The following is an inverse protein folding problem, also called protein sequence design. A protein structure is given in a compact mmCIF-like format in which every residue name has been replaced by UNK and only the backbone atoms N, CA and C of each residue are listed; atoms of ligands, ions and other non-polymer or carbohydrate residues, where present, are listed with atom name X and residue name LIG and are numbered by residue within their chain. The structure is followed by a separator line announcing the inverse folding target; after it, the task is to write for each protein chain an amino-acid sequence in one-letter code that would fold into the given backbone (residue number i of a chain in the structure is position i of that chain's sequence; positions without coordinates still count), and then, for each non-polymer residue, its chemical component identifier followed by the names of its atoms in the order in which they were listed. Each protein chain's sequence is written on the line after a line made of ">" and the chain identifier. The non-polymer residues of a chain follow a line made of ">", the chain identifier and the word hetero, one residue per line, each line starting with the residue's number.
data_IF_521945039277
#
_entry.id   IF_521945039277
#
_cell.length_a   1.000
_cell.length_b   1.000
_cell.length_c   1.000
_cell.angle_alpha   90.00
_cell.angle_beta   90.00
_cell.angle_gamma   90.00
#
_symmetry.space_group_name_H-M   'P 1'
#
loop_
_entity.id
_entity.type
_entity.pdbx_description
1 polymer ?
#
# COMPACT_ATOMS: atom_id res chain seq x y z
N UNK A 1 9.26 25.59 -32.94
CA UNK A 1 8.85 24.57 -32.36
C UNK A 1 9.70 23.23 -32.09
N UNK A 2 9.47 23.17 -30.64
CA UNK A 2 10.54 21.84 -30.33
C UNK A 2 9.87 20.78 -30.15
N UNK A 3 10.82 19.98 -31.10
CA UNK A 3 10.44 18.23 -31.09
C UNK A 3 9.59 17.83 -29.34
N UNK A 4 8.39 16.85 -29.83
CA UNK A 4 7.97 16.19 -29.05
C UNK A 4 8.78 14.98 -28.45
N UNK A 5 8.97 14.92 -27.45
CA UNK A 5 9.72 13.78 -26.65
C UNK A 5 9.07 12.45 -26.90
N UNK A 6 10.10 10.96 -27.09
CA UNK A 6 9.86 10.11 -27.88
C UNK A 6 9.20 9.51 -26.93
N UNK A 7 7.72 8.70 -26.97
CA UNK A 7 6.51 7.94 -26.23
C UNK A 7 7.70 6.59 -25.80
N UNK A 8 7.48 7.07 -24.38
CA UNK A 8 7.80 6.22 -23.61
C UNK A 8 8.18 4.43 -23.26
N UNK A 9 8.60 3.57 -23.55
CA UNK A 9 8.13 2.51 -24.16
C UNK A 9 7.68 1.44 -23.36
N UNK A 10 6.85 0.67 -24.24
CA UNK A 10 5.16 -0.01 -24.46
C UNK A 10 6.05 -0.86 -22.96
N UNK A 11 6.01 -0.84 -21.55
CA UNK A 11 6.28 -2.27 -21.01
C UNK A 11 4.83 -3.13 -21.32
N UNK A 12 6.02 -4.71 -21.69
CA UNK A 12 4.43 -5.43 -21.60
C UNK A 12 3.71 -5.99 -20.15
N UNK A 13 2.38 -5.86 -20.62
CA UNK A 13 1.47 -6.16 -19.63
C UNK A 13 1.94 -7.80 -19.38
N UNK A 14 1.90 -8.09 -18.00
CA UNK A 14 1.90 -9.61 -16.78
C UNK A 14 1.37 -10.33 -17.90
N UNK A 15 2.70 -11.42 -17.96
CA UNK A 15 1.72 -12.86 -18.31
C UNK A 15 1.18 -14.15 -17.72
N UNK A 16 -0.06 -14.09 -17.60
CA UNK A 16 -0.56 -15.20 -16.61
C UNK A 16 -0.10 -16.14 -17.14
N UNK A 17 0.71 -17.11 -16.85
CA UNK A 17 0.79 -19.09 -16.84
C UNK A 17 0.48 -19.41 -15.51
N UNK A 18 -0.84 -19.73 -14.84
CA UNK A 18 -1.14 -20.74 -14.03
C UNK A 18 -0.90 -19.44 -12.54
N UNK A 19 -1.85 -18.76 -12.43
CA UNK A 19 -2.24 -18.40 -10.74
C UNK A 19 -1.23 -17.32 -10.38
N UNK A 20 -0.49 -17.01 -10.63
CA UNK A 20 0.41 -15.97 -10.15
C UNK A 20 0.87 -14.85 -11.35
N UNK A 21 0.44 -13.58 -11.27
CA UNK A 21 1.22 -12.62 -12.28
C UNK A 21 2.59 -12.18 -12.23
N UNK A 22 3.57 -12.63 -13.17
CA UNK A 22 5.00 -12.23 -13.30
C UNK A 22 5.10 -10.93 -14.25
N UNK A 23 6.11 -9.84 -13.32
CA UNK A 23 5.95 -8.73 -13.77
C UNK A 23 7.28 -8.74 -14.52
N UNK A 24 7.44 -9.11 -15.84
CA UNK A 24 8.27 -10.11 -16.81
C UNK A 24 9.92 -9.43 -16.63
N UNK A 25 9.93 -7.87 -16.56
CA UNK A 25 11.08 -7.88 -16.24
C UNK A 25 11.99 -7.47 -14.56
N UNK A 26 11.19 -7.59 -14.37
CA UNK A 26 11.84 -7.14 -12.57
C UNK A 26 11.98 -8.62 -11.42
N UNK A 27 11.71 -10.07 -12.28
CA UNK A 27 11.52 -11.36 -11.40
C UNK A 27 10.58 -11.29 -10.29
N UNK A 28 9.70 -10.46 -9.72
CA UNK A 28 9.04 -10.16 -9.35
C UNK A 28 7.48 -10.46 -9.56
N UNK A 29 6.87 -10.75 -8.29
CA UNK A 29 5.42 -11.55 -8.64
C UNK A 29 4.12 -11.00 -7.12
N UNK A 30 2.98 -11.44 -7.77
CA UNK A 30 1.66 -10.78 -7.62
C UNK A 30 1.09 -12.02 -7.69
N UNK A 31 -0.33 -12.49 -6.73
CA UNK A 31 -0.75 -12.93 -6.98
C UNK A 31 -1.79 -12.84 -7.75
N UNK A 32 -2.20 -13.81 -8.66
CA UNK A 32 -3.64 -13.64 -9.62
C UNK A 32 -5.07 -13.37 -8.44
N UNK A 33 -5.83 -12.27 -9.35
CA UNK A 33 -6.96 -11.82 -8.15
C UNK A 33 -8.14 -11.15 -9.38
N UNK A 34 -8.93 -12.12 -9.03
CA UNK A 34 -10.31 -10.93 -9.61
C UNK A 34 -10.26 -9.32 -9.86
N UNK A 35 -10.69 -8.41 -10.73
CA UNK A 35 -10.92 -7.45 -11.18
C UNK A 35 -11.73 -6.61 -9.87
N UNK A 36 -13.30 -7.64 -9.52
CA UNK A 36 -13.49 -6.98 -8.67
C UNK A 36 -14.17 -7.65 -7.67
N UNK A 37 -14.78 -7.58 -6.27
CA UNK A 37 -15.33 -8.30 -5.12
C UNK A 37 -16.67 -9.47 -6.03
N UNK A 38 -16.13 -10.97 -5.83
CA UNK A 38 -17.91 -11.75 -6.76
C UNK A 38 -18.03 -11.99 -5.08
N UNK A 39 -19.53 -12.07 -5.98
CA UNK A 39 -20.84 -12.82 -4.50
C UNK A 39 -19.71 -14.11 -4.47
N UNK A 40 -20.00 -14.00 -2.63
CA UNK A 40 -20.12 -15.39 -2.38
C UNK A 40 -18.38 -15.67 -2.06
N UNK A 41 -17.45 -14.84 -2.81
CA UNK A 41 -15.59 -15.20 -2.87
C UNK A 41 -15.42 -14.33 -1.51
N UNK A 42 -15.07 -15.13 -0.39
CA UNK A 42 -13.99 -14.05 0.64
C UNK A 42 -13.06 -13.58 0.27
N UNK A 43 -12.86 -12.18 0.78
CA UNK A 43 -11.47 -11.59 0.31
C UNK A 43 -10.49 -11.83 1.35
N UNK A 44 -10.62 -12.63 2.08
CA UNK A 44 -9.36 -13.11 2.79
C UNK A 44 -8.33 -14.13 1.62
N UNK A 45 -9.35 -14.90 0.86
CA UNK A 45 -8.49 -15.57 -0.20
C UNK A 45 -7.45 -14.90 -0.95
N UNK A 46 -7.80 -13.79 -0.83
CA UNK A 46 -6.16 -12.35 -1.66
C UNK A 46 -4.94 -12.51 -1.17
N UNK A 47 -4.93 -12.72 0.65
CA UNK A 47 -4.22 -13.13 1.18
C UNK A 47 -3.89 -14.87 1.65
N UNK A 48 -4.22 -15.77 0.80
CA UNK A 48 -4.08 -16.74 1.03
C UNK A 48 -2.45 -17.54 0.30
N UNK A 49 -2.31 -18.66 0.10
CA UNK A 49 -1.65 -19.69 0.22
C UNK A 49 -0.53 -18.57 -1.49
N UNK A 50 -1.22 -18.15 -2.29
CA UNK A 50 -0.30 -17.79 -3.34
C UNK A 50 0.26 -16.09 -3.23
N UNK A 51 -0.41 -15.66 -2.34
CA UNK A 51 0.28 -14.71 -1.99
C UNK A 51 1.28 -14.68 -0.77
N UNK A 52 0.74 -15.67 0.24
CA UNK A 52 2.40 -15.88 1.02
C UNK A 52 3.71 -16.65 -0.32
N UNK A 53 3.39 -17.42 -1.05
CA UNK A 53 4.09 -18.28 -1.53
C UNK A 53 5.32 -16.69 -2.81
N UNK A 54 4.16 -15.85 -3.23
CA UNK A 54 4.86 -14.29 -4.25
C UNK A 54 6.08 -13.89 -3.30
N UNK A 55 4.69 -13.56 -1.72
CA UNK A 55 5.77 -12.44 -0.94
C UNK A 55 6.96 -13.81 -0.45
N UNK A 56 7.01 -14.81 -0.21
CA UNK A 56 8.12 -15.47 0.01
C UNK A 56 9.42 -14.80 -1.03
N UNK A 57 9.02 -15.49 -2.56
CA UNK A 57 9.58 -15.44 -3.47
C UNK A 57 10.04 -14.14 -3.99
N UNK A 58 9.67 -12.65 -3.75
CA UNK A 58 9.94 -11.56 -3.77
C UNK A 58 11.02 -11.09 -2.72
N UNK A 59 10.78 -11.50 -1.40
CA UNK A 59 11.48 -10.80 -0.28
C UNK A 59 13.09 -12.23 -0.71
N UNK A 60 13.22 -13.48 -1.09
CA UNK A 60 14.10 -14.09 -1.24
C UNK A 60 15.01 -13.94 -2.35
N UNK A 61 14.65 -13.21 -3.14
CA UNK A 61 15.24 -12.09 -4.53
C UNK A 61 15.75 -11.02 -3.80
N UNK A 62 15.60 -10.62 -3.04
CA UNK A 62 16.08 -9.41 -2.74
C UNK A 62 17.17 -9.19 -0.84
N UNK A 63 16.73 -10.49 -0.36
CA UNK A 63 17.20 -10.69 0.92
C UNK A 63 17.64 -12.21 0.58
N UNK A 64 19.58 -12.64 0.17
CA UNK A 64 19.35 -13.76 0.21
C UNK A 64 19.43 -15.06 1.59
N UNK A 65 19.35 -14.48 2.50
CA UNK A 65 19.23 -15.35 3.91
C UNK A 65 18.04 -15.19 4.33
N UNK A 66 17.09 -14.98 3.52
CA UNK A 66 15.36 -15.22 4.11
C UNK A 66 15.18 -16.65 4.38
N UNK A 67 15.13 -17.25 4.98
CA UNK A 67 14.41 -18.13 5.41
C UNK A 67 13.19 -18.54 4.83
N UNK A 68 12.64 -18.71 3.63
CA UNK A 68 11.46 -18.67 2.90
C UNK A 68 10.68 -19.43 3.46
N UNK A 69 11.34 -20.94 3.74
CA UNK A 69 10.57 -22.10 4.13
C UNK A 69 9.97 -21.92 5.69
N UNK A 70 10.58 -21.34 6.67
CA UNK A 70 9.51 -21.22 7.71
C UNK A 70 8.99 -19.71 8.04
N UNK A 71 9.01 -18.87 7.08
CA UNK A 71 7.97 -17.84 6.71
C UNK A 71 7.16 -18.39 6.09
N UNK A 72 6.71 -19.46 4.91
CA UNK A 72 5.53 -19.64 4.75
C UNK A 72 4.95 -20.92 5.77
N UNK A 73 5.29 -21.36 6.68
CA UNK A 73 5.01 -22.42 7.70
C UNK A 73 4.35 -20.97 8.59
N UNK A 74 5.14 -20.14 9.45
CA UNK A 74 4.33 -19.67 9.95
C UNK A 74 3.61 -18.17 9.34
N UNK A 75 3.47 -18.09 8.15
CA UNK A 75 2.00 -17.19 7.92
C UNK A 75 1.24 -17.80 7.22
N UNK A 76 1.52 -19.47 7.34
CA UNK A 76 0.18 -20.29 6.82
C UNK A 76 -0.85 -20.64 8.46
N UNK A 77 -0.24 -20.51 9.59
CA UNK A 77 -0.28 -20.70 10.70
C UNK A 77 -1.29 -20.05 11.41
N UNK A 78 -2.72 -20.56 11.68
CA UNK A 78 -3.76 -19.75 11.94
C UNK A 78 -4.33 -18.73 10.93
N UNK A 79 -4.33 -18.88 9.76
CA UNK A 79 -4.73 -17.81 8.75
C UNK A 79 -6.55 -18.14 8.50
N UNK A 80 -6.57 -19.33 8.28
CA UNK A 80 -7.96 -19.73 7.86
C UNK A 80 -9.27 -19.21 8.26
N UNK A 81 -9.34 -18.88 9.98
CA UNK A 81 -10.35 -17.92 10.15
C UNK A 81 -10.47 -16.51 10.25
N UNK A 82 -9.08 -15.49 9.72
CA UNK A 82 -9.12 -14.63 9.48
C UNK A 82 -9.44 -13.79 8.17
N UNK A 83 -10.24 -12.63 8.30
CA UNK A 83 -10.93 -12.17 7.43
C UNK A 83 -9.88 -11.09 6.55
N UNK A 84 -9.77 -10.63 5.58
CA UNK A 84 -8.72 -9.72 4.80
C UNK A 84 -7.84 -8.95 5.92
N UNK A 85 -8.42 -8.18 6.31
CA UNK A 85 -7.56 -7.10 7.14
C UNK A 85 -6.90 -7.52 8.44
N UNK A 86 -7.57 -8.85 9.14
CA UNK A 86 -6.52 -9.81 9.96
C UNK A 86 -5.55 -10.51 9.70
N UNK A 87 -5.46 -11.40 8.56
CA UNK A 87 -4.81 -11.53 7.53
C UNK A 87 -3.25 -10.26 7.09
N UNK A 88 -3.83 -9.35 6.47
CA UNK A 88 -2.75 -7.97 6.50
C UNK A 88 -1.91 -7.95 7.72
N UNK A 89 -2.71 -8.11 9.13
CA UNK A 89 -1.81 -7.95 10.02
C UNK A 89 -0.96 -9.24 10.84
N UNK A 90 -1.57 -9.82 10.40
CA UNK A 90 -0.61 -11.60 11.02
C UNK A 90 0.11 -12.01 9.79
N UNK A 91 0.36 -11.20 8.87
CA UNK A 91 1.35 -11.57 7.78
C UNK A 91 2.26 -10.40 8.29
N UNK A 92 2.19 -9.19 8.45
CA UNK A 92 3.05 -8.31 8.96
C UNK A 92 3.62 -8.77 10.41
N UNK A 93 3.28 -9.45 11.28
CA UNK A 93 3.56 -10.05 12.51
C UNK A 93 4.88 -11.14 12.11
N UNK A 94 4.36 -11.96 11.02
CA UNK A 94 5.29 -13.25 10.86
C UNK A 94 6.55 -12.39 10.01
N UNK A 95 6.59 -11.50 9.02
CA UNK A 95 7.45 -10.57 8.74
C UNK A 95 8.28 -9.72 9.36
N UNK A 96 7.80 -9.41 10.37
CA UNK A 96 9.08 -8.46 11.80
C UNK A 96 9.50 -9.97 11.94
N UNK A 97 9.17 -11.19 12.42
CA UNK A 97 9.90 -12.27 12.51
C UNK A 97 11.03 -12.83 11.92
N UNK A 98 10.87 -12.55 10.68
CA UNK A 98 11.31 -13.34 9.46
C UNK A 98 12.56 -12.42 9.09
N UNK A 99 12.11 -10.77 9.26
CA UNK A 99 12.80 -9.28 8.74
C UNK A 99 14.24 -9.20 9.73
N UNK A 100 14.89 -8.49 9.20
CA UNK A 100 15.85 -7.91 10.54
C UNK A 100 15.37 -6.76 11.71
N UNK A 101 15.66 -7.22 13.24
CA UNK A 101 15.31 -6.22 14.34
C UNK A 101 15.34 -4.90 14.12
N UNK A 102 16.42 -4.27 13.14
CA UNK A 102 16.15 -2.64 13.29
C UNK A 102 15.00 -2.60 12.07
N UNK A 103 14.47 -1.14 11.96
CA UNK A 103 13.14 -1.65 11.31
C UNK A 103 13.26 -0.33 10.14
N UNK A 104 14.81 0.22 9.98
CA UNK A 104 15.30 0.52 8.81
C UNK A 104 15.37 -0.49 7.70
N UNK A 105 16.35 -1.56 7.88
CA UNK A 105 16.59 -2.82 7.25
C UNK A 105 15.56 -3.56 6.87
N UNK A 106 14.35 -3.42 7.84
CA UNK A 106 13.63 -4.53 7.27
C UNK A 106 12.25 -3.90 6.31
N UNK A 107 12.43 -2.98 6.50
CA UNK A 107 11.63 -1.74 5.02
C UNK A 107 12.32 -1.78 4.26
N UNK A 108 13.93 -1.20 4.30
CA UNK A 108 14.78 -1.48 2.78
C UNK A 108 14.37 -2.60 2.64
N UNK A 109 14.96 -4.26 2.99
CA UNK A 109 13.96 -5.25 1.81
C UNK A 109 12.33 -5.32 1.82
N UNK A 110 11.39 -4.95 2.51
CA UNK A 110 10.11 -4.83 1.95
C UNK A 110 9.92 -3.90 0.50
N UNK A 111 10.74 -2.58 0.63
CA UNK A 111 10.43 -1.72 -0.60
C UNK A 111 11.40 -2.07 -1.58
N UNK A 112 12.66 -2.93 -1.53
CA UNK A 112 13.12 -3.79 -2.47
C UNK A 112 12.64 -4.87 -3.04
N UNK A 113 11.67 -5.47 -2.29
CA UNK A 113 10.40 -6.34 -2.90
C UNK A 113 9.56 -6.19 -3.65
N UNK A 114 9.19 -4.95 -3.79
CA UNK A 114 7.99 -4.12 -4.40
C UNK A 114 8.26 -4.68 -6.03
N UNK A 115 7.10 -4.87 -6.68
CA UNK A 115 6.75 -4.93 -8.31
C UNK A 115 6.81 -3.17 -8.46
N UNK A 116 7.03 -2.70 -10.08
CA UNK A 116 6.81 -1.31 -10.39
C UNK A 116 5.62 -0.58 -10.15
N UNK A 117 5.57 0.64 -10.02
CA UNK A 117 4.21 1.57 -9.73
C UNK A 117 3.03 1.02 -10.75
N UNK A 118 1.96 1.35 -9.61
CA UNK A 118 0.81 1.34 -10.67
C UNK A 118 0.93 2.22 -11.66
N UNK A 119 0.64 2.33 -13.05
CA UNK A 119 0.25 3.30 -14.16
C UNK A 119 -1.00 3.79 -14.40
N UNK A 120 -1.63 3.13 -14.11
CA UNK A 120 -3.18 3.59 -13.99
C UNK A 120 -3.96 3.86 -12.68
N UNK A 121 -5.01 4.61 -12.67
CA UNK A 121 -5.47 5.11 -11.63
C UNK A 121 -6.97 4.17 -10.97
N UNK A 122 -7.47 3.55 -12.25
CA UNK A 122 -8.59 2.99 -12.07
C UNK A 122 -8.60 0.91 -12.82
N UNK A 123 -8.98 0.17 -12.72
CA UNK A 123 -8.60 -0.93 -12.79
C UNK A 123 -8.10 -1.53 -12.78
N UNK A 124 -7.10 -1.29 -11.25
CA UNK A 124 -6.18 -2.06 -10.50
C UNK A 124 -6.35 -3.44 -10.33
N UNK A 125 -7.80 -3.56 -10.23
CA UNK A 125 -8.68 -5.31 -9.62
C UNK A 125 -7.43 -5.33 -8.08
N UNK A 126 -8.33 -6.10 -7.48
CA UNK A 126 -7.59 -6.61 -5.74
C UNK A 126 -6.70 -7.07 -5.75
N UNK A 127 -5.90 -7.35 -6.94
CA UNK A 127 -4.23 -7.58 -6.95
C UNK A 127 -3.27 -7.49 -5.96
N UNK A 128 -3.67 -5.72 -6.29
CA UNK A 128 -2.67 -5.33 -4.95
C UNK A 128 -3.03 -4.91 -3.57
N UNK A 129 -4.08 -5.89 -2.99
CA UNK A 129 -4.24 -5.88 -1.69
C UNK A 129 -3.02 -6.81 -1.24
N UNK A 130 -2.43 -7.71 -1.79
CA UNK A 130 -1.03 -8.38 -1.50
C UNK A 130 -0.14 -7.19 -1.01
N UNK A 131 -0.26 -5.91 -1.10
CA UNK A 131 0.93 -5.25 -0.31
C UNK A 131 0.13 -5.01 0.91
N UNK A 132 -0.93 -5.18 1.11
CA UNK A 132 -1.87 -4.90 2.81
C UNK A 132 -0.57 -5.37 4.20
N UNK A 133 0.09 -6.73 3.92
CA UNK A 133 1.11 -6.74 5.32
C UNK A 133 2.02 -5.68 4.76
N UNK A 134 2.54 -5.11 3.87
CA UNK A 134 3.35 -4.04 3.76
C UNK A 134 3.19 -3.00 4.67
N UNK A 135 1.56 -2.73 4.56
CA UNK A 135 1.09 -1.30 4.62
C UNK A 135 0.81 -1.31 6.58
N UNK A 136 0.63 -2.49 6.39
CA UNK A 136 0.51 -3.46 7.97
C UNK A 136 1.66 -3.27 8.57
N UNK A 137 1.99 -3.60 8.22
CA UNK A 137 4.17 -3.64 9.01
C UNK A 137 4.71 -1.83 9.15
N UNK A 138 4.44 -1.41 8.14
CA UNK A 138 4.91 0.04 8.68
C UNK A 138 4.06 0.93 9.61
N UNK A 139 2.37 0.31 9.51
CA UNK A 139 1.16 1.32 10.45
C UNK A 139 1.53 0.46 11.92
N UNK A 140 2.29 -0.53 11.97
CA UNK A 140 2.47 -1.47 13.17
C UNK A 140 3.72 -0.91 14.29
N UNK A 141 4.92 -0.76 13.15
CA UNK A 141 6.30 -0.94 13.90
C UNK A 141 6.66 0.56 13.73
N UNK A 142 6.49 1.24 12.93
CA UNK A 142 6.66 2.66 12.20
C UNK A 142 6.97 3.70 12.92
N UNK A 143 6.11 3.61 13.80
CA UNK A 143 5.97 5.13 14.69
C UNK A 143 7.23 5.47 15.36
N UNK A 144 8.32 4.54 15.80
CA UNK A 144 9.37 5.26 16.09
C UNK A 144 10.19 5.62 15.08
N UNK A 145 9.95 5.69 14.14
CA UNK A 145 10.83 6.47 13.14
C UNK A 145 10.39 7.17 11.39
N UNK A 146 9.90 7.83 12.17
CA UNK A 146 8.83 8.75 11.30
C UNK A 146 9.71 8.86 9.68
N UNK A 147 10.91 9.47 9.22
CA UNK A 147 11.74 9.47 7.77
C UNK A 147 11.27 8.08 7.31
N UNK A 148 11.77 7.29 7.76
CA UNK A 148 11.81 5.94 7.37
C UNK A 148 10.28 5.65 7.13
N UNK A 149 9.50 5.46 8.05
CA UNK A 149 8.23 5.08 7.52
C UNK A 149 6.85 5.92 6.33
N UNK A 150 7.43 7.78 6.53
CA UNK A 150 7.04 7.98 5.32
C UNK A 150 7.33 7.81 3.92
N UNK A 151 8.77 7.61 4.18
CA UNK A 151 9.08 7.08 2.56
C UNK A 151 8.71 5.90 2.54
N UNK A 152 8.73 4.61 3.26
CA UNK A 152 7.51 3.76 2.99
C UNK A 152 6.34 4.03 2.65
N UNK A 153 5.72 4.46 3.16
CA UNK A 153 4.31 4.82 2.79
C UNK A 153 3.78 5.72 1.78
N UNK A 154 5.10 6.79 0.74
CA UNK A 154 5.14 6.72 0.02
C UNK A 154 5.60 6.04 -1.57
N UNK A 155 6.04 5.12 -1.21
CA UNK A 155 6.59 3.34 -1.92
C UNK A 155 5.40 3.25 -2.02
N UNK A 156 4.81 2.57 -1.02
CA UNK A 156 3.56 1.75 -0.83
C UNK A 156 2.18 2.14 -1.24
N UNK A 157 2.09 3.07 -1.66
CA UNK A 157 0.97 3.81 -1.98
C UNK A 157 0.78 4.20 -3.39
N UNK A 158 1.99 3.84 -4.29
CA UNK A 158 2.09 3.77 -5.32
C UNK A 158 1.49 2.61 -6.29
N UNK A 159 1.42 1.39 -5.14
CA UNK A 159 1.01 0.18 -5.67
C UNK A 159 0.08 -0.83 -5.04
N UNK A 160 -0.20 -0.13 -3.67
CA UNK A 160 -1.83 -0.11 -3.16
C UNK A 160 -2.06 1.47 -2.59
N UNK A 161 -2.53 1.15 -1.29
CA UNK A 161 -2.76 2.73 -0.52
C UNK A 161 -2.10 2.47 0.90
N UNK A 162 -1.64 3.30 1.59
CA UNK A 162 -0.89 3.77 2.47
C UNK A 162 -2.34 4.48 3.54
N UNK A 163 -3.33 4.09 3.22
CA UNK A 163 -4.53 4.88 3.62
C UNK A 163 -4.71 4.38 5.00
N UNK A 164 -4.45 3.08 5.55
CA UNK A 164 -4.45 2.22 6.42
C UNK A 164 -3.19 2.78 7.61
N UNK A 165 -2.06 2.43 7.16
CA UNK A 165 -0.81 2.73 7.85
C UNK A 165 -0.44 4.30 8.47
N UNK A 166 -1.31 5.23 7.53
CA UNK A 166 -0.84 6.60 7.82
C UNK A 166 -1.77 7.03 8.84
N UNK A 167 -2.57 6.30 9.58
CA UNK A 167 -3.85 6.50 10.44
C UNK A 167 -2.91 6.58 11.67
N UNK A 168 -1.92 5.55 12.12
CA UNK A 168 -1.41 5.98 13.51
C UNK A 168 -0.29 7.06 13.84
N UNK A 169 0.20 7.97 12.44
CA UNK A 169 0.81 9.05 12.35
C UNK A 169 0.02 10.06 12.43
N UNK A 170 -1.26 9.66 11.68
CA UNK A 170 -2.37 11.22 12.08
C UNK A 170 -2.86 11.24 13.83
N UNK A 171 -2.69 10.04 14.23
CA UNK A 171 -3.36 10.05 15.64
C UNK A 171 -2.17 10.43 16.46
N UNK A 172 -1.18 10.43 16.13
CA UNK A 172 -0.12 10.25 17.15
C UNK A 172 1.12 11.53 17.03
N UNK A 173 1.17 11.83 15.92
CA UNK A 173 2.26 13.06 15.48
C UNK A 173 1.40 13.63 14.05
N UNK A 174 0.46 14.23 14.43
CA UNK A 174 -0.91 15.06 13.70
C UNK A 174 -0.28 16.06 12.38
N UNK A 175 0.49 16.96 13.37
CA UNK A 175 0.97 18.35 12.78
C UNK A 175 1.93 17.37 12.05
N UNK A 176 2.99 17.38 12.45
CA UNK A 176 4.22 16.45 11.14
C UNK A 176 3.47 15.93 9.95
N UNK A 177 2.92 14.83 10.50
CA UNK A 177 2.30 14.34 9.60
C UNK A 177 1.37 14.88 8.27
N UNK A 178 0.40 16.07 8.72
CA UNK A 178 0.34 17.04 7.89
C UNK A 178 1.32 17.87 7.33
N UNK A 179 1.67 17.91 7.70
CA UNK A 179 3.06 18.81 6.57
C UNK A 179 3.42 18.38 5.80
N UNK A 180 3.64 16.90 5.98
CA UNK A 180 4.67 15.81 5.08
C UNK A 180 3.47 15.42 3.90
N UNK A 181 2.18 15.48 3.99
CA UNK A 181 0.83 15.28 3.21
C UNK A 181 0.48 16.59 2.78
N UNK A 182 1.21 17.89 3.19
CA UNK A 182 1.08 19.31 1.97
C UNK A 182 1.80 19.19 1.41
N UNK A 183 3.07 18.72 1.44
CA UNK A 183 3.96 18.26 0.44
C UNK A 183 3.49 17.75 -0.74
N UNK A 184 2.76 16.51 -0.14
CA UNK A 184 2.69 15.43 -1.27
C UNK A 184 1.22 15.75 -2.06
N UNK A 185 0.78 16.97 -1.68
CA UNK A 185 -0.23 17.76 -2.76
C UNK A 185 -0.07 17.78 -4.07
N UNK A 186 1.36 18.46 -4.07
CA UNK A 186 1.96 18.57 -5.43
C UNK A 186 3.01 17.70 -5.98
N UNK A 187 3.07 16.16 -5.41
CA UNK A 187 3.15 15.30 -6.10
C UNK A 187 3.18 14.69 -7.27
N UNK A 188 3.92 14.87 -8.61
CA UNK A 188 3.47 14.38 -9.77
C UNK A 188 2.58 12.82 -10.23
N UNK A 189 2.60 11.95 -8.98
CA UNK A 189 1.68 10.78 -8.78
C UNK A 189 0.56 10.97 -8.30
N UNK A 190 -0.45 10.81 -8.95
CA UNK A 190 -1.91 10.94 -8.62
C UNK A 190 -2.56 9.86 -7.37
N UNK A 191 -1.60 8.52 -7.01
CA UNK A 191 -1.71 7.58 -5.89
C UNK A 191 -1.34 8.27 -4.55
N UNK A 192 0.42 9.34 -4.90
CA UNK A 192 0.73 9.90 -3.30
C UNK A 192 -0.52 11.11 -3.19
N UNK A 193 -1.02 11.49 -4.47
CA UNK A 193 -1.91 12.67 -3.87
C UNK A 193 -3.03 12.52 -3.62
N UNK A 194 -3.53 11.90 -3.80
CA UNK A 194 -4.75 11.03 -3.67
C UNK A 194 -4.69 10.47 -2.18
N UNK A 195 -3.26 9.57 -1.70
CA UNK A 195 -3.26 9.65 -0.02
C UNK A 195 -2.93 10.54 0.55
N UNK A 196 -3.13 11.85 0.21
CA UNK A 196 -3.17 13.36 0.71
C UNK A 196 -4.57 13.22 1.57
N UNK A 197 -5.66 13.20 0.58
CA UNK A 197 -7.01 13.40 0.80
C UNK A 197 -7.36 11.93 1.88
N UNK A 198 -7.49 10.69 1.03
CA UNK A 198 -7.74 9.94 1.37
C UNK A 198 -7.40 9.07 3.34
N UNK A 199 -6.06 9.23 3.40
CA UNK A 199 -5.52 8.81 4.27
C UNK A 199 -6.16 9.85 5.76
N UNK A 200 -6.42 11.01 5.52
CA UNK A 200 -6.64 11.74 5.93
C UNK A 200 -8.71 12.04 6.49
N UNK A 201 -9.02 11.19 5.62
CA UNK A 201 -10.04 11.32 5.93
C UNK A 201 -11.37 10.70 7.50
N UNK A 202 -12.08 11.60 8.15
CA UNK A 202 -12.43 11.51 9.24
C UNK A 202 -13.14 10.37 9.76
N UNK A 203 -13.72 9.75 8.59
CA UNK A 203 -14.34 8.40 8.70
C UNK A 203 -14.43 7.17 7.43
N UNK A 204 -12.87 6.78 7.55
CA UNK A 204 -12.85 5.98 6.60
C UNK A 204 -13.23 4.59 6.30
N UNK A 205 -13.64 3.95 5.80
CA UNK A 205 -14.53 2.64 5.49
C UNK A 205 -13.18 1.55 5.93
N UNK A 206 -14.04 0.34 6.91
CA UNK A 206 -12.68 -0.42 7.79
C UNK A 206 -11.46 0.20 8.40
N UNK A 207 -11.49 1.24 8.68
CA UNK A 207 -10.37 1.55 9.26
C UNK A 207 -10.51 2.43 10.67
N UNK A 208 -10.14 2.64 11.79
CA UNK A 208 -10.13 3.25 13.03
C UNK A 208 -11.02 4.83 12.42
N UNK A 209 -11.45 5.41 12.78
CA UNK A 209 -12.13 6.78 13.21
C UNK A 209 -11.23 7.95 13.06
N UNK A 210 -10.81 8.91 12.83
CA UNK A 210 -10.19 9.89 13.56
C UNK A 210 -11.09 10.96 14.27
N UNK A 211 -10.95 10.92 15.61
CA UNK A 211 -12.11 11.87 16.37
C UNK A 211 -11.66 13.34 16.33
N UNK A 212 -10.35 13.66 16.24
CA UNK A 212 -9.97 15.13 16.54
C UNK A 212 -10.76 15.33 14.77
N UNK A 213 -10.12 14.94 13.97
CA UNK A 213 -10.75 15.52 12.34
C UNK A 213 -12.30 15.49 12.46
N UNK A 214 -13.27 14.86 13.10
CA UNK A 214 -14.45 14.67 13.07
C UNK A 214 -14.78 15.56 13.84
N UNK A 215 -14.14 16.33 15.08
CA UNK A 215 -14.44 17.37 15.74
C UNK A 215 -14.15 18.44 15.33
N UNK A 216 -13.32 18.86 14.63
CA UNK A 216 -12.67 19.71 13.98
C UNK A 216 -11.83 19.60 12.51
N UNK A 217 -12.84 19.62 11.59
CA UNK A 217 -12.23 19.61 9.96
C UNK A 217 -10.68 20.51 9.72
N UNK A 218 -10.73 21.74 10.91
CA UNK A 218 -9.75 22.87 10.06
C UNK A 218 -8.59 22.34 9.47
N UNK A 219 -8.17 21.39 10.35
CA UNK A 219 -6.38 21.00 10.19
C UNK A 219 -6.60 19.97 8.69
N UNK A 220 -7.64 19.58 8.49
CA UNK A 220 -7.20 18.97 7.03
C UNK A 220 -7.74 19.84 5.65
N UNK A 221 -8.63 20.97 5.74
CA UNK A 221 -9.19 21.82 4.71
C UNK A 221 -8.06 21.91 3.91
N UNK A 222 -6.85 22.54 4.29
CA UNK A 222 -6.05 22.72 3.45
C UNK A 222 -4.98 21.61 2.56
N UNK A 223 -5.24 20.55 2.50
CA UNK A 223 -5.16 19.60 1.97
C UNK A 223 -6.13 19.16 1.24
N UNK A 224 -7.40 19.21 1.30
CA UNK A 224 -8.63 19.07 0.88
C UNK A 224 -8.66 20.56 -0.66
N UNK A 225 -8.62 21.76 -0.44
CA UNK A 225 -8.31 22.66 -1.14
C UNK A 225 -7.26 23.16 -1.94
N UNK A 226 -6.08 22.06 -1.72
CA UNK A 226 -5.07 22.23 -2.77
C UNK A 226 -5.23 21.00 -3.96
N UNK A 227 -6.51 20.08 -3.42
CA UNK A 227 -6.67 18.91 -4.34
C UNK A 227 -8.01 18.75 -5.26
N UNK A 228 -8.68 20.10 -4.84
CA UNK A 228 -10.41 20.35 -5.18
C UNK A 228 -10.05 20.16 -6.67
N UNK A 229 -9.51 21.13 -6.98
CA UNK A 229 -9.18 20.92 -8.76
C UNK A 229 -8.43 20.23 -9.29
N UNK A 230 -7.87 18.79 -8.47
CA UNK A 230 -6.80 18.06 -9.36
C UNK A 230 -7.38 17.30 -10.66
N UNK A 231 -6.06 17.70 -11.62
CA UNK A 231 -6.60 16.78 -12.79
C UNK A 231 -7.00 15.27 -13.03
N UNK A 232 -6.40 14.58 -12.00
CA UNK A 232 -7.13 13.48 -11.85
C UNK A 232 -8.11 12.95 -11.20
N UNK A 233 -9.58 12.61 -12.13
CA UNK A 233 -10.89 11.96 -11.67
C UNK A 233 -10.67 11.45 -10.02
N UNK A 234 -9.78 10.18 -9.96
CA UNK A 234 -9.32 9.54 -8.88
C UNK A 234 -9.14 10.00 -7.44
N UNK A 235 -8.40 11.54 -7.87
CA UNK A 235 -8.16 12.36 -6.27
C UNK A 235 -9.25 13.02 -6.52
N UNK A 236 -9.83 13.99 -7.06
CA UNK A 236 -11.06 14.75 -7.01
C UNK A 236 -12.36 13.50 -6.40
N UNK A 237 -12.49 12.41 -6.83
CA UNK A 237 -13.09 11.81 -6.24
C UNK A 237 -12.78 11.11 -4.69
N UNK A 238 -11.47 11.22 -4.51
CA UNK A 238 -11.42 10.85 -3.15
C UNK A 238 -12.06 12.42 -2.02
N UNK A 239 -11.35 13.52 -2.90
CA UNK A 239 -11.91 14.91 -2.41
C UNK A 239 -13.33 14.59 -1.64
N UNK A 240 -14.09 14.37 -2.95
CA UNK A 240 -15.63 14.59 -2.94
C UNK A 240 -16.32 13.51 -1.47
N UNK A 241 -15.33 12.06 -1.56
CA UNK A 241 -15.77 11.66 -0.27
C UNK A 241 -14.89 11.51 0.80
N UNK A 242 -14.32 12.59 1.04
CA UNK A 242 -13.48 13.18 1.98
C UNK A 242 -14.88 14.48 2.77
N UNK A 243 -15.42 14.84 1.88
CA UNK A 243 -16.75 16.18 2.44
C UNK A 243 -17.70 15.38 2.62
N UNK A 244 -18.34 14.20 2.13
CA UNK A 244 -19.65 13.86 2.49
C UNK A 244 -19.65 12.83 3.45
#
# INVERSE_FOLDING_TARGET
>A
MKPLPPPLPRVRRPSARGGCLVWSDSGFRIPGAPNSIQQGASLGSLLAAPAIDCLAHNLATVHPTFDAASFRRAARAGLRPLGLLQRGRHLARVLRQHLPAEYPDAVGILLRSLTPPLETTADNGLAVFFYLPHVAFVGLYGLGDFETSMHAQYELTKRFSAEFSLRPFLLRQPERTLARLAEWTRDPNPHVRRLCSEGTRPRLPWAPRIPAFIADPRPVLPLLEALRDDPSLYVRRSVANHLG
#
